data_IF_147029623829
#
_entry.id   IF_147029623829
#
_cell.length_a   1.000
_cell.length_b   1.000
_cell.length_c   1.000
_cell.angle_alpha   90.00
_cell.angle_beta   90.00
_cell.angle_gamma   90.00
#
_symmetry.space_group_name_H-M   'P 1'
#
loop_
_entity.id
_entity.type
_entity.pdbx_description
1 polymer ?
#
# COMPACT_ATOMS: atom_id res chain seq x y z
N UNK A 1 6.38 -38.91 -22.87
CA UNK A 1 5.37 -38.86 -22.72
C UNK A 1 5.05 -37.08 -22.45
N UNK A 2 4.87 -36.50 -23.61
CA UNK A 2 5.08 -34.70 -23.29
C UNK A 2 4.03 -34.55 -22.22
N UNK A 3 4.61 -33.89 -21.18
CA UNK A 3 3.58 -33.05 -19.93
C UNK A 3 3.44 -31.50 -21.09
N UNK A 4 2.96 -31.67 -22.36
CA UNK A 4 2.48 -30.27 -22.48
C UNK A 4 1.82 -29.78 -21.36
N UNK A 5 1.67 -28.66 -20.96
CA UNK A 5 1.13 -27.95 -19.78
C UNK A 5 -0.45 -28.08 -20.24
N UNK A 6 -1.58 -28.04 -19.43
CA UNK A 6 -2.32 -28.06 -19.74
C UNK A 6 -3.22 -26.78 -20.14
N UNK A 7 -3.68 -25.90 -20.61
CA UNK A 7 -4.14 -24.64 -20.69
C UNK A 7 -5.39 -24.36 -19.62
N UNK A 8 -5.95 -25.40 -18.72
CA UNK A 8 -6.76 -25.16 -18.17
C UNK A 8 -5.53 -25.06 -16.63
N UNK A 9 -4.90 -25.50 -16.53
CA UNK A 9 -3.54 -25.02 -15.19
C UNK A 9 -2.99 -23.85 -15.25
N UNK A 10 -3.06 -23.15 -16.25
CA UNK A 10 -2.74 -21.64 -16.75
C UNK A 10 -3.69 -20.85 -16.50
N UNK A 11 -5.18 -21.24 -16.51
CA UNK A 11 -6.29 -20.45 -16.41
C UNK A 11 -6.76 -20.21 -14.70
N UNK A 12 -6.63 -21.37 -13.99
CA UNK A 12 -6.64 -21.14 -12.70
C UNK A 12 -5.27 -20.63 -11.72
N UNK A 13 -4.05 -20.28 -12.51
CA UNK A 13 -3.59 -19.67 -11.68
C UNK A 13 -3.12 -18.50 -12.00
N UNK A 14 -3.39 -17.80 -13.40
CA UNK A 14 -3.54 -16.49 -14.10
C UNK A 14 -4.78 -16.28 -12.60
N UNK A 15 -5.84 -17.03 -12.67
CA UNK A 15 -7.14 -16.46 -12.15
C UNK A 15 -6.60 -16.29 -10.34
N UNK A 16 -5.81 -17.02 -9.80
CA UNK A 16 -5.25 -16.70 -8.81
C UNK A 16 -4.36 -15.81 -8.27
N UNK A 17 -3.97 -15.48 -9.47
CA UNK A 17 -2.69 -14.34 -9.41
C UNK A 17 -3.86 -12.93 -9.39
N UNK A 18 -4.41 -12.97 -10.21
CA UNK A 18 -5.06 -11.36 -10.72
C UNK A 18 -6.46 -11.46 -9.28
N UNK A 19 -6.18 -12.19 -8.61
CA UNK A 19 -7.03 -12.21 -7.07
C UNK A 19 -6.43 -11.85 -6.04
N UNK A 20 -4.78 -12.20 -5.88
CA UNK A 20 -3.70 -11.27 -5.13
C UNK A 20 -3.65 -9.88 -5.95
N UNK A 21 -3.09 -9.62 -6.79
CA UNK A 21 -3.08 -8.31 -7.18
C UNK A 21 -4.53 -7.29 -6.95
N UNK A 22 -5.46 -7.88 -7.14
CA UNK A 22 -7.06 -6.90 -6.74
C UNK A 22 -6.64 -6.96 -4.86
N UNK A 23 -6.52 -8.21 -4.09
CA UNK A 23 -5.90 -7.78 -2.85
C UNK A 23 -5.40 -7.29 -2.59
N UNK A 24 -4.18 -6.72 -3.11
CA UNK A 24 -3.07 -5.98 -2.86
C UNK A 24 -3.03 -4.25 -3.76
N UNK A 25 -3.95 -4.23 -3.89
CA UNK A 25 -4.81 -2.76 -4.73
C UNK A 25 -5.91 -2.56 -3.60
N UNK A 26 -6.65 -3.22 -3.18
CA UNK A 26 -7.58 -2.81 -2.27
C UNK A 26 -7.19 -2.33 -0.40
N UNK A 27 -5.81 -3.16 -0.24
CA UNK A 27 -5.11 -2.98 0.83
C UNK A 27 -4.59 -1.84 1.06
N UNK A 28 -3.60 -1.17 -0.15
CA UNK A 28 -3.28 0.29 -0.33
C UNK A 28 -3.85 0.99 -0.73
N UNK A 29 -5.15 0.95 -1.23
CA UNK A 29 -6.00 2.15 -1.39
C UNK A 29 -6.98 2.23 0.00
N UNK A 30 -7.18 1.25 0.88
CA UNK A 30 -7.04 2.11 2.23
C UNK A 30 -6.54 2.08 3.18
N UNK A 31 -4.91 1.89 3.06
CA UNK A 31 -3.68 2.64 3.30
C UNK A 31 -3.80 4.40 3.11
N UNK A 32 -3.76 4.53 2.02
CA UNK A 32 -4.01 5.93 1.31
C UNK A 32 -5.30 6.25 1.67
N UNK A 33 -6.05 6.30 1.62
CA UNK A 33 -7.39 7.07 2.45
C UNK A 33 -7.03 7.03 3.53
N UNK A 34 -6.62 5.80 4.65
CA UNK A 34 -6.40 6.64 5.93
C UNK A 34 -4.99 7.48 6.13
N UNK A 35 -4.00 7.37 5.12
CA UNK A 35 -3.11 8.70 5.60
C UNK A 35 -3.93 9.79 4.93
N UNK A 36 -5.02 9.69 4.02
CA UNK A 36 -5.56 11.03 3.87
C UNK A 36 -6.62 11.72 4.84
N UNK A 37 -7.14 10.72 5.59
CA UNK A 37 -8.11 11.30 6.51
C UNK A 37 -7.94 11.14 7.76
N UNK A 38 -7.07 10.51 8.53
CA UNK A 38 -6.16 10.22 9.97
C UNK A 38 -5.59 11.12 10.28
N UNK A 39 -5.59 11.77 11.55
CA UNK A 39 -4.52 12.87 11.74
C UNK A 39 -3.55 11.86 12.80
N UNK A 40 -2.36 11.23 11.59
CA UNK A 40 -1.51 10.51 11.89
C UNK A 40 -0.23 11.30 12.07
N UNK A 41 0.49 10.52 13.86
CA UNK A 41 1.97 11.30 13.66
C UNK A 41 3.02 10.62 12.66
N UNK A 42 4.05 11.27 12.43
CA UNK A 42 5.29 10.92 11.12
C UNK A 42 4.88 9.12 11.49
N UNK A 43 5.61 8.66 12.71
CA UNK A 43 5.63 7.82 13.04
C UNK A 43 4.50 7.09 13.05
N UNK A 44 3.56 7.17 13.18
CA UNK A 44 2.20 6.26 12.95
C UNK A 44 2.25 6.44 11.25
N UNK A 45 2.25 7.08 10.27
CA UNK A 45 2.28 7.16 8.96
C UNK A 45 3.26 6.33 8.41
N UNK A 46 4.50 6.72 8.98
CA UNK A 46 5.58 5.65 8.71
C UNK A 46 5.20 4.07 9.30
N UNK A 47 4.70 3.73 10.17
CA UNK A 47 4.64 2.24 10.69
C UNK A 47 2.86 2.13 10.04
N UNK A 48 2.52 3.15 9.39
CA UNK A 48 1.20 2.23 8.47
C UNK A 48 1.87 1.97 6.92
N UNK A 49 2.50 2.42 6.70
CA UNK A 49 3.32 2.18 5.08
C UNK A 49 4.36 0.84 5.12
N UNK A 50 4.73 0.59 6.55
CA UNK A 50 5.63 -0.43 6.41
C UNK A 50 4.64 -1.88 6.91
N UNK A 51 3.70 -1.66 7.29
CA UNK A 51 2.64 -2.13 7.48
C UNK A 51 1.82 -3.28 6.65
N UNK A 52 1.93 -1.77 5.77
CA UNK A 52 0.68 -2.13 4.69
C UNK A 52 1.77 -3.01 3.24
N UNK A 53 3.50 -2.84 3.34
CA UNK A 53 4.22 -2.99 2.46
C UNK A 53 4.25 -4.76 2.45
N UNK A 54 4.25 -5.06 4.18
CA UNK A 54 4.71 -6.40 4.97
C UNK A 54 3.10 -6.95 4.41
N UNK A 55 2.00 -6.81 4.52
CA UNK A 55 0.86 -7.09 4.01
C UNK A 55 0.60 -7.41 2.64
N UNK A 56 1.35 -6.73 1.52
CA UNK A 56 0.82 -6.82 0.65
C UNK A 56 2.05 -8.02 -0.17
N UNK A 57 3.35 -7.80 0.66
CA UNK A 57 4.42 -8.96 0.22
C UNK A 57 4.11 -10.11 0.97
N UNK A 58 3.32 -10.35 1.91
CA UNK A 58 2.62 -11.83 2.42
C UNK A 58 1.91 -12.34 1.16
N UNK A 59 1.37 -11.37 0.49
CA UNK A 59 0.21 -11.78 -0.37
C UNK A 59 0.91 -12.14 -2.09
N UNK A 60 2.06 -11.16 -2.20
CA UNK A 60 2.67 -11.32 -3.51
C UNK A 60 4.24 -11.09 -2.95
N UNK A 61 4.81 -12.12 -2.99
CA UNK A 61 6.27 -12.14 -2.52
C UNK A 61 7.07 -11.97 -3.25
N UNK A 62 7.10 -12.08 -4.61
CA UNK A 62 7.86 -11.19 -5.62
C UNK A 62 7.43 -9.64 -6.17
N UNK A 63 6.17 -9.46 -5.20
CA UNK A 63 5.38 -7.88 -5.45
C UNK A 63 6.60 -6.54 -4.91
N UNK A 64 7.63 -7.34 -4.05
CA UNK A 64 8.25 -5.82 -3.17
C UNK A 64 8.68 -4.83 -3.90
N UNK A 65 9.21 -4.94 -5.05
CA UNK A 65 10.17 -3.74 -5.63
C UNK A 65 8.66 -3.11 -6.99
N UNK A 66 7.52 -3.52 -7.01
CA UNK A 66 6.61 -3.17 -7.37
C UNK A 66 5.64 -2.42 -6.75
N UNK A 67 5.67 -2.94 -5.49
CA UNK A 67 5.20 -1.99 -4.35
C UNK A 67 5.77 -1.03 -4.30
N UNK A 68 7.49 -0.71 -3.96
CA UNK A 68 8.43 0.53 -3.66
C UNK A 68 8.50 1.17 -4.89
N UNK A 69 8.28 1.06 -6.39
CA UNK A 69 8.32 1.39 -7.27
C UNK A 69 6.86 2.29 -7.48
N UNK A 70 5.79 2.11 -7.09
CA UNK A 70 4.21 2.38 -7.36
C UNK A 70 3.51 2.78 -6.49
N UNK A 71 3.45 1.76 -5.39
CA UNK A 71 2.94 2.65 -4.21
C UNK A 71 3.37 3.38 -2.68
N UNK A 72 4.76 2.64 -2.83
CA UNK A 72 5.68 3.68 -1.76
C UNK A 72 5.41 5.50 -2.12
N UNK A 73 5.83 5.59 -3.47
CA UNK A 73 6.29 6.96 -3.72
C UNK A 73 4.60 8.29 -3.42
N UNK A 74 3.58 7.33 -3.41
CA UNK A 74 2.18 7.76 -3.55
C UNK A 74 2.11 7.77 -2.10
N UNK A 75 2.36 6.64 -0.90
CA UNK A 75 2.14 6.77 0.15
C UNK A 75 2.77 8.18 1.06
N UNK A 76 4.01 7.85 0.63
CA UNK A 76 4.96 8.71 1.53
C UNK A 76 4.57 10.12 1.17
N UNK A 77 4.42 10.65 -0.24
CA UNK A 77 3.38 12.10 -0.60
C UNK A 77 2.58 12.36 0.37
N UNK A 78 1.57 11.39 0.67
CA UNK A 78 0.55 11.40 1.49
C UNK A 78 0.69 11.36 2.97
N UNK A 79 2.16 10.65 3.60
CA UNK A 79 2.42 10.83 4.95
C UNK A 79 2.89 12.85 4.76
N UNK A 80 3.31 12.90 4.04
CA UNK A 80 4.07 14.58 4.06
C UNK A 80 2.92 15.55 3.78
N UNK A 81 2.20 15.40 3.32
CA UNK A 81 1.11 16.19 3.27
C UNK A 81 0.03 16.02 4.63
N UNK A 82 -0.16 14.73 5.46
CA UNK A 82 -0.60 14.56 6.63
C UNK A 82 0.17 15.31 7.73
N UNK A 83 1.75 15.16 7.59
CA UNK A 83 2.35 16.18 8.68
C UNK A 83 2.56 17.72 8.42
N UNK A 84 2.33 18.16 7.33
CA UNK A 84 2.40 19.53 6.74
C UNK A 84 1.33 20.18 7.42
N UNK A 85 0.03 20.00 7.30
CA UNK A 85 -1.60 20.11 7.40
C UNK A 85 -1.18 19.63 9.21
N UNK A 86 -1.40 18.63 10.07
CA UNK A 86 -0.74 18.94 11.34
C UNK A 86 0.14 20.15 12.21
N UNK A 87 1.17 20.23 11.74
CA UNK A 87 2.16 21.72 11.81
C UNK A 87 1.50 22.44 11.66
N UNK A 88 1.37 23.29 10.59
CA UNK A 88 0.21 24.55 10.05
C UNK A 88 -0.98 24.19 11.31
N UNK A 89 -1.58 23.60 11.78
CA UNK A 89 -2.59 23.79 12.60
C UNK A 89 -1.77 24.09 13.60
N UNK A 90 -0.75 23.50 14.50
CA UNK A 90 -0.49 23.46 15.71
C UNK A 90 0.26 24.70 16.05
N UNK A 91 0.74 25.66 14.74
CA UNK A 91 1.61 26.81 14.58
C UNK A 91 -0.15 27.52 15.08
N UNK A 92 -1.01 27.69 13.95
CA UNK A 92 -2.21 28.70 14.42
C UNK A 92 -3.14 28.33 15.50
N UNK A 93 -2.70 27.41 16.60
CA UNK A 93 -3.62 27.27 18.00
C UNK A 93 -2.46 27.72 18.61
N UNK A 94 -0.99 27.85 19.13
CA UNK A 94 -0.54 28.16 19.71
C UNK A 94 -0.27 29.64 19.83
N UNK A 95 -0.80 30.26 19.04
CA UNK A 95 -0.89 31.91 18.77
C UNK A 95 -2.48 32.49 19.37
N UNK A 96 -2.83 31.50 20.12
CA UNK A 96 -4.28 32.26 20.75
C UNK A 96 -4.48 31.66 22.22
#
# INVERSE_FOLDING_TARGET
MSDEPSPIADGEALLDENRRVRAAQIIVSFAMLKLKTLRLTEKEADEMIETTRGRVLDMFPEGGNAFDLIYRPRLERLRNENEFVRLSRAAFQSER
#
